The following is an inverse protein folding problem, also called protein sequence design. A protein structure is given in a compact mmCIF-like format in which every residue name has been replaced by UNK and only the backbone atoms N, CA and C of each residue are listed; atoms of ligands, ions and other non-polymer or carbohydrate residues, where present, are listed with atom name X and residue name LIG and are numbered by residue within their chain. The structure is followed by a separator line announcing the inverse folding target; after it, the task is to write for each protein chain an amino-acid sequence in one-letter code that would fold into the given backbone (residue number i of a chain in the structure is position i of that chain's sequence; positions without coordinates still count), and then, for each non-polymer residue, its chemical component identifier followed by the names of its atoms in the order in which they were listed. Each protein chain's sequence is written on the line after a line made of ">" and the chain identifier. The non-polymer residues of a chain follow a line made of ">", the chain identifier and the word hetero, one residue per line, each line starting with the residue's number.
data_IF_551811753719
#
_entry.id   IF_551811753719
#
_cell.length_a   1.000
_cell.length_b   1.000
_cell.length_c   1.000
_cell.angle_alpha   90.00
_cell.angle_beta   90.00
_cell.angle_gamma   90.00
#
_symmetry.space_group_name_H-M   'P 1'
#
loop_
_entity.id
_entity.type
_entity.pdbx_description
1 polymer ?
#
# COMPACT_ATOMS: atom_id res chain seq x y z
N UNK A 1 28.08 18.47 -12.38
CA UNK A 1 26.52 18.93 -11.79
C UNK A 1 26.12 17.98 -12.28
N UNK A 2 25.27 16.93 -11.84
CA UNK A 2 23.89 16.29 -12.48
C UNK A 2 23.29 17.16 -12.70
N UNK A 3 22.75 16.12 -14.30
CA UNK A 3 21.81 17.24 -14.51
C UNK A 3 20.51 16.16 -14.16
N UNK A 4 19.40 17.74 -13.60
CA UNK A 4 18.34 16.91 -12.66
C UNK A 4 17.23 16.68 -14.24
N UNK A 5 16.55 15.70 -13.98
CA UNK A 5 15.81 15.26 -14.70
C UNK A 5 13.82 16.19 -14.33
N UNK A 6 13.81 16.44 -15.88
CA UNK A 6 12.73 17.35 -16.09
C UNK A 6 11.47 16.44 -16.72
N UNK A 7 10.58 17.31 -16.50
CA UNK A 7 9.31 16.51 -17.28
C UNK A 7 9.20 17.17 -18.65
N UNK A 8 8.12 17.15 -19.22
CA UNK A 8 8.16 17.66 -21.03
C UNK A 8 7.62 19.21 -20.82
N UNK A 9 7.06 19.52 -19.44
CA UNK A 9 6.33 20.96 -19.04
C UNK A 9 7.82 21.85 -18.21
N UNK A 10 8.95 21.38 -18.16
CA UNK A 10 10.27 21.91 -17.52
C UNK A 10 10.47 21.57 -15.81
N UNK A 11 9.23 20.81 -15.50
CA UNK A 11 9.13 20.84 -13.60
C UNK A 11 10.26 19.74 -13.34
N UNK A 12 11.33 20.29 -12.28
CA UNK A 12 11.86 19.05 -11.67
C UNK A 12 11.24 17.91 -10.96
N UNK A 13 11.66 16.45 -11.64
CA UNK A 13 11.45 15.21 -11.56
C UNK A 13 12.17 15.05 -10.23
N UNK A 14 11.30 14.36 -8.75
CA UNK A 14 12.25 13.71 -7.88
C UNK A 14 12.94 12.63 -8.22
N UNK A 15 13.84 11.88 -7.35
CA UNK A 15 14.26 10.54 -7.12
C UNK A 15 13.05 9.61 -7.38
N UNK A 16 13.18 8.79 -8.43
CA UNK A 16 11.97 7.55 -8.65
C UNK A 16 10.80 7.70 -9.94
N UNK A 17 10.80 8.96 -9.96
CA UNK A 17 10.06 9.90 -10.81
C UNK A 17 10.51 9.76 -12.17
N UNK A 18 9.91 9.73 -13.06
CA UNK A 18 10.26 9.55 -14.72
C UNK A 18 8.49 10.17 -15.79
N UNK A 19 9.02 10.63 -16.58
CA UNK A 19 7.58 10.38 -17.72
C UNK A 19 7.75 9.54 -19.08
N UNK A 20 6.69 8.64 -18.99
CA UNK A 20 6.72 8.19 -20.35
C UNK A 20 6.74 8.91 -21.99
N UNK A 21 7.16 7.94 -22.92
CA UNK A 21 6.66 8.54 -23.65
C UNK A 21 5.18 9.31 -24.47
N UNK A 22 4.00 8.29 -23.58
CA UNK A 22 3.25 8.34 -23.71
C UNK A 22 2.08 9.35 -22.78
N UNK A 23 3.22 10.31 -21.92
CA UNK A 23 2.66 11.11 -21.36
C UNK A 23 2.37 10.61 -19.37
N UNK A 24 2.20 9.79 -19.57
CA UNK A 24 2.04 9.51 -18.45
C UNK A 24 3.35 9.50 -17.40
N UNK A 25 3.35 10.25 -15.97
CA UNK A 25 3.92 10.38 -15.45
C UNK A 25 4.24 8.79 -14.45
N UNK A 26 5.37 8.27 -14.40
CA UNK A 26 5.72 7.02 -13.45
C UNK A 26 6.54 7.03 -12.31
N UNK A 27 6.35 6.20 -11.18
CA UNK A 27 7.38 6.75 -10.00
C UNK A 27 7.51 5.06 -9.93
N UNK A 28 9.39 4.97 -9.47
CA UNK A 28 9.28 3.49 -9.04
C UNK A 28 9.55 3.50 -7.92
N UNK A 29 9.60 2.72 -6.78
CA UNK A 29 10.02 2.55 -5.86
C UNK A 29 10.04 1.00 -5.33
N UNK A 30 11.16 0.64 -3.98
CA UNK A 30 10.66 -0.89 -3.36
C UNK A 30 9.62 -0.58 -2.59
N UNK A 31 9.09 -1.91 -2.50
CA UNK A 31 8.33 -2.23 -1.75
C UNK A 31 8.90 -2.89 -0.33
N UNK A 32 7.91 -3.34 1.15
CA UNK A 32 8.45 -3.65 2.32
C UNK A 32 9.07 -4.81 2.00
N UNK A 33 8.67 -5.86 0.59
CA UNK A 33 9.50 -6.91 0.34
C UNK A 33 10.34 -7.08 -0.53
N UNK A 34 11.03 -5.55 -0.44
CA UNK A 34 12.80 -5.11 -1.18
C UNK A 34 12.11 -5.47 -3.22
N UNK A 35 11.06 -5.52 -3.42
CA UNK A 35 10.80 -5.65 -4.79
C UNK A 35 10.78 -4.69 -5.60
N UNK A 36 10.98 -4.37 -6.84
CA UNK A 36 10.53 -3.08 -7.58
C UNK A 36 9.33 -3.03 -7.45
N UNK A 37 8.66 -2.15 -7.46
CA UNK A 37 7.25 -1.45 -8.00
C UNK A 37 7.02 -0.42 -8.45
N UNK A 38 5.99 -0.41 -9.59
CA UNK A 38 5.83 1.14 -10.29
C UNK A 38 4.20 1.34 -10.11
N UNK A 39 4.00 2.92 -10.29
CA UNK A 39 2.95 3.39 -10.16
C UNK A 39 2.55 4.17 -11.21
N UNK A 40 1.66 4.81 -11.66
CA UNK A 40 1.73 5.24 -12.78
C UNK A 40 0.19 6.48 -12.61
N UNK A 41 0.32 7.77 -13.04
CA UNK A 41 -0.51 8.79 -13.18
C UNK A 41 -0.56 9.82 -14.49
N UNK A 42 -1.52 10.10 -15.11
CA UNK A 42 -1.73 10.94 -16.11
C UNK A 42 -1.20 12.36 -15.74
N UNK A 43 -1.34 12.79 -14.02
CA UNK A 43 -1.00 13.99 -13.92
C UNK A 43 0.41 13.93 -12.64
N UNK A 44 1.06 14.73 -12.65
CA UNK A 44 2.62 14.83 -11.83
C UNK A 44 1.95 15.46 -10.47
N UNK A 45 1.30 16.58 -10.79
CA UNK A 45 0.58 17.39 -9.46
C UNK A 45 -1.20 16.99 -9.48
N UNK A 46 -1.62 17.68 -8.34
CA UNK A 46 -2.95 17.43 -8.16
C UNK A 46 -3.51 18.53 -8.59
N UNK A 47 -3.03 19.28 -9.02
CA UNK A 47 -3.56 20.67 -10.01
C UNK A 47 -3.34 21.05 -11.39
N UNK A 48 -2.75 19.43 -11.73
CA UNK A 48 -2.35 19.45 -13.46
C UNK A 48 -3.97 18.93 -13.89
N UNK A 49 -4.49 19.65 -14.88
CA UNK A 49 -5.55 18.70 -15.88
C UNK A 49 -5.52 17.27 -16.07
N UNK A 50 -6.17 16.80 -16.56
CA UNK A 50 -6.64 15.39 -17.01
C UNK A 50 -6.40 15.44 -18.59
N UNK A 51 -5.71 15.11 -18.91
CA UNK A 51 -5.95 14.50 -20.71
C UNK A 51 -7.28 14.42 -21.37
N UNK A 52 -7.64 14.86 -22.14
CA UNK A 52 -9.08 14.80 -22.62
C UNK A 52 -8.90 13.27 -22.96
N UNK A 53 -10.13 12.69 -22.52
CA UNK A 53 -10.77 11.51 -22.35
C UNK A 53 -10.17 10.42 -21.51
N UNK A 54 -9.36 11.00 -20.35
CA UNK A 54 -9.09 9.88 -20.09
C UNK A 54 -9.77 9.92 -18.51
N UNK A 55 -9.35 8.96 -17.73
CA UNK A 55 -10.19 9.01 -16.56
C UNK A 55 -9.33 9.98 -15.11
N UNK A 56 -10.15 11.00 -14.97
CA UNK A 56 -9.81 11.53 -13.51
C UNK A 56 -8.99 10.84 -12.32
N UNK A 57 -8.02 10.61 -11.86
CA UNK A 57 -7.68 9.97 -10.73
C UNK A 57 -6.55 10.58 -9.54
N UNK A 58 -6.02 9.93 -9.08
CA UNK A 58 -4.76 10.68 -7.96
C UNK A 58 -3.70 10.83 -8.82
N UNK A 59 -3.28 12.29 -8.77
CA UNK A 59 -1.90 12.61 -9.02
C UNK A 59 -0.94 11.46 -8.54
N UNK A 60 0.28 11.60 -9.42
CA UNK A 60 1.72 10.54 -8.83
C UNK A 60 2.02 11.13 -7.62
N UNK A 61 2.16 12.62 -7.12
CA UNK A 61 2.75 13.18 -6.25
C UNK A 61 1.36 12.77 -4.98
N UNK A 62 0.53 12.44 -5.23
CA UNK A 62 -0.45 11.77 -4.11
C UNK A 62 -0.14 10.39 -3.74
N UNK A 63 -0.41 9.65 -4.97
CA UNK A 63 0.54 8.13 -4.76
C UNK A 63 1.74 8.28 -4.04
N UNK A 64 2.37 9.11 -4.52
CA UNK A 64 4.16 8.82 -4.00
C UNK A 64 3.59 8.93 -2.27
N UNK A 65 3.05 10.00 -1.87
CA UNK A 65 3.01 10.24 -0.76
C UNK A 65 2.36 9.56 0.19
N UNK A 66 0.95 8.18 -0.52
CA UNK A 66 0.66 7.36 0.31
C UNK A 66 1.37 5.61 0.19
N UNK A 67 1.95 5.98 -0.94
CA UNK A 67 2.80 4.92 -0.43
C UNK A 67 4.23 5.16 0.52
N UNK A 68 4.76 6.17 0.25
CA UNK A 68 5.87 6.17 1.45
C UNK A 68 5.51 6.24 2.43
N UNK A 69 4.52 6.84 2.91
CA UNK A 69 3.28 6.45 4.35
C UNK A 69 3.06 5.05 4.71
N UNK A 70 2.42 4.28 3.46
CA UNK A 70 2.74 2.92 3.82
C UNK A 70 3.86 2.29 3.98
N UNK A 71 4.93 2.36 3.24
CA UNK A 71 6.59 2.39 4.07
C UNK A 71 6.83 2.24 5.22
N UNK A 72 6.59 3.47 5.38
CA UNK A 72 7.35 3.91 6.91
C UNK A 72 6.32 3.41 8.16
N UNK A 73 5.21 3.16 7.96
CA UNK A 73 4.00 2.05 8.88
C UNK A 73 4.38 0.61 8.47
N UNK A 74 5.51 0.00 7.77
CA UNK A 74 5.23 -1.05 7.27
C UNK A 74 3.77 -1.78 6.54
N UNK A 75 3.81 -1.10 5.85
CA UNK A 75 2.10 -1.81 5.22
C UNK A 75 2.38 -2.23 3.65
N UNK A 76 2.00 -3.37 3.45
CA UNK A 76 2.62 -3.65 1.61
C UNK A 76 1.68 -2.69 0.70
N UNK A 77 2.19 -1.91 0.25
CA UNK A 77 1.97 -0.59 -0.41
C UNK A 77 1.19 -1.52 -2.54
N UNK A 78 1.02 -2.70 -2.47
CA UNK A 78 0.48 -3.63 -3.43
C UNK A 78 -0.71 -3.16 -3.67
N UNK A 79 -1.01 -2.94 -2.37
CA UNK A 79 -3.03 -2.05 -2.59
C UNK A 79 -3.59 -3.36 -1.16
N UNK A 80 -3.83 -2.92 0.03
CA UNK A 80 -4.85 -3.64 0.75
C UNK A 80 -4.87 -4.71 1.49
N UNK A 81 -3.99 -5.70 1.09
CA UNK A 81 -4.25 -6.99 1.20
C UNK A 81 -3.27 -7.85 2.71
N UNK A 82 -3.71 -6.84 3.65
CA UNK A 82 -3.17 -7.35 4.99
C UNK A 82 -3.81 -8.78 5.08
N UNK A 83 -2.92 -10.06 5.79
CA UNK A 83 -3.36 -11.10 5.88
C UNK A 83 -3.62 -10.78 6.97
N UNK A 84 -4.68 -11.53 7.83
CA UNK A 84 -5.14 -11.84 9.05
C UNK A 84 -3.77 -12.29 10.22
N UNK A 85 -3.10 -13.09 9.91
CA UNK A 85 -2.00 -12.81 10.67
C UNK A 85 -1.28 -11.39 10.48
N UNK A 86 -1.02 -10.97 9.52
CA UNK A 86 -0.30 -9.83 9.50
C UNK A 86 -0.69 -8.77 10.21
N UNK A 87 -2.68 -8.52 10.34
CA UNK A 87 -3.62 -7.69 11.62
C UNK A 87 -2.95 -7.82 12.83
N UNK A 88 -3.10 -9.31 12.78
CA UNK A 88 -2.95 -9.97 14.45
C UNK A 88 -1.56 -9.69 14.99
N UNK A 89 -0.50 -9.59 14.04
CA UNK A 89 0.54 -9.14 14.74
C UNK A 89 0.98 -7.70 15.18
N UNK A 90 0.54 -6.87 14.29
CA UNK A 90 0.50 -5.53 14.34
C UNK A 90 -0.32 -5.51 15.92
N UNK A 91 -1.40 -5.51 16.01
CA UNK A 91 -2.48 -5.43 16.78
C UNK A 91 -1.45 -6.04 18.46
N UNK A 92 -1.36 -7.07 18.16
CA UNK A 92 -0.29 -7.77 19.58
C UNK A 92 1.07 -6.64 19.85
N UNK A 93 1.70 -5.84 18.66
CA UNK A 93 2.47 -5.10 18.87
C UNK A 93 1.75 -3.30 19.63
N UNK A 94 0.66 -3.23 18.54
CA UNK A 94 0.17 -1.70 19.43
C UNK A 94 0.03 -2.25 21.10
N UNK A 95 -0.48 -3.04 21.40
CA UNK A 95 -1.24 -3.87 22.53
C UNK A 95 0.09 -4.62 23.61
N UNK A 96 1.42 -4.29 23.53
CA UNK A 96 2.34 -5.11 23.87
C UNK A 96 1.84 -5.31 25.80
N UNK A 97 1.79 -4.00 26.38
CA UNK A 97 1.50 -4.01 27.42
C UNK A 97 0.51 -4.98 28.82
N UNK A 98 0.74 -6.45 28.39
CA UNK A 98 0.06 -7.55 28.54
C UNK A 98 0.72 -8.37 29.98
N UNK A 99 -0.42 -9.11 30.22
CA UNK A 99 0.45 -10.21 31.13
C UNK A 99 0.80 -10.88 30.62
N UNK A 100 1.70 -11.53 31.10
CA UNK A 100 2.85 -12.78 30.45
C UNK A 100 1.64 -13.94 30.15
N UNK A 101 0.42 -14.31 30.58
CA UNK A 101 -0.52 -15.21 30.21
C UNK A 101 -1.06 -15.07 28.85
N UNK A 102 -1.43 -13.89 28.67
CA UNK A 102 -1.61 -13.64 27.84
C UNK A 102 -0.59 -12.98 26.87
N UNK A 103 0.25 -13.22 26.63
CA UNK A 103 1.60 -13.35 25.92
C UNK A 103 1.53 -14.44 25.19
N UNK A 104 1.43 -15.37 25.90
CA UNK A 104 1.76 -17.12 25.81
C UNK A 104 0.24 -17.33 24.98
N UNK A 105 -0.79 -16.52 25.37
CA UNK A 105 -1.99 -17.10 24.31
C UNK A 105 -1.76 -16.59 23.31
N UNK A 106 -1.58 -15.29 23.16
CA UNK A 106 -1.40 -15.00 21.74
C UNK A 106 -0.13 -15.30 21.02
N UNK A 107 0.80 -15.96 21.48
CA UNK A 107 1.81 -16.30 20.72
C UNK A 107 0.80 -17.81 20.15
N UNK A 108 0.15 -18.64 21.04
CA UNK A 108 -0.58 -19.70 20.81
C UNK A 108 -1.57 -19.40 19.24
N UNK A 109 -2.39 -18.42 19.46
CA UNK A 109 -3.28 -17.88 18.44
C UNK A 109 -2.57 -18.02 16.89
N UNK A 110 -0.92 -16.78 17.27
CA UNK A 110 -0.73 -16.63 16.27
C UNK A 110 -0.03 -18.16 15.51
N UNK A 111 0.14 -18.95 16.08
CA UNK A 111 0.90 -20.28 15.68
C UNK A 111 -0.08 -21.04 14.96
N UNK A 112 -1.60 -21.28 15.44
CA UNK A 112 -2.31 -21.74 15.03
C UNK A 112 -3.14 -21.16 13.57
N UNK A 113 -3.02 -19.85 13.65
CA UNK A 113 -3.04 -19.14 12.33
C UNK A 113 -2.26 -19.14 11.13
N UNK A 114 -0.54 -19.18 11.53
CA UNK A 114 0.18 -19.75 10.89
C UNK A 114 -0.03 -20.92 10.07
N UNK A 115 -0.60 -22.18 11.08
CA UNK A 115 -1.29 -23.22 10.05
C UNK A 115 -2.71 -23.32 9.35
N UNK A 116 -3.25 -22.06 9.52
CA UNK A 116 -4.60 -22.17 9.31
C UNK A 116 -4.86 -20.94 7.54
N UNK A 117 -5.38 -22.20 6.39
CA UNK A 117 -5.78 -21.41 5.81
C UNK A 117 -6.27 -19.46 5.76
N UNK A 118 -6.82 -19.85 6.49
CA UNK A 118 -7.61 -18.32 7.31
C UNK A 118 -6.42 -17.37 7.56
N UNK A 119 -5.44 -17.95 7.87
CA UNK A 119 -4.41 -16.77 8.40
C UNK A 119 -3.49 -16.28 7.26
N UNK A 120 -2.73 -16.87 6.26
CA UNK A 120 -2.71 -16.56 4.88
C UNK A 120 -3.25 -15.69 3.65
N UNK A 121 -4.90 -16.12 4.15
CA UNK A 121 -5.74 -14.87 3.19
C UNK A 121 -5.87 -13.55 3.95
N UNK A 122 -6.36 -12.99 2.74
CA UNK A 122 -6.61 -11.44 2.70
C UNK A 122 -7.58 -11.14 3.28
N UNK A 123 -7.56 -9.92 4.06
CA UNK A 123 -8.60 -9.59 5.26
C UNK A 123 -9.54 -9.35 4.42
N UNK A 124 -9.56 -8.07 2.65
CA UNK A 124 -10.50 -8.10 2.02
C UNK A 124 -11.39 -8.98 1.43
N UNK A 125 -10.66 -10.41 1.45
CA UNK A 125 -11.37 -11.64 0.78
C UNK A 125 -12.79 -12.03 2.27
N UNK A 126 -12.71 -11.56 3.15
CA UNK A 126 -13.62 -11.88 4.20
C UNK A 126 -14.86 -10.37 4.60
N UNK A 127 -14.44 -9.38 4.15
CA UNK A 127 -15.44 -8.14 3.96
C UNK A 127 -16.64 -8.87 3.25
N UNK A 128 -15.97 -8.89 1.74
CA UNK A 128 -16.45 -9.32 0.60
C UNK A 128 -17.87 -10.69 0.88
N UNK A 129 -17.19 -11.58 1.82
CA UNK A 129 -18.14 -12.64 2.72
C UNK A 129 -19.34 -12.74 3.35
N UNK A 130 -19.15 -11.71 4.49
CA UNK A 130 -19.77 -11.24 5.24
C UNK A 130 -20.89 -9.76 4.88
N UNK A 131 -20.20 -9.01 4.02
CA UNK A 131 -21.39 -8.72 2.94
C UNK A 131 -22.40 -9.02 2.12
N UNK A 132 -22.37 -10.20 1.86
CA UNK A 132 -23.09 -10.92 1.01
C UNK A 132 -23.90 -12.06 1.55
N UNK A 133 -23.40 -12.42 3.17
CA UNK A 133 -24.24 -13.26 4.17
C UNK A 133 -25.54 -12.60 4.84
N UNK A 134 -25.35 -11.16 4.94
CA UNK A 134 -26.24 -10.64 5.22
C UNK A 134 -27.21 -10.66 7.16
N UNK A 135 -26.07 -10.86 8.01
CA UNK A 135 -26.39 -11.46 8.91
C UNK A 135 -25.44 -10.87 10.03
N UNK A 136 -25.90 -9.11 10.30
CA UNK A 136 -25.58 -8.59 11.36
C UNK A 136 -26.58 -7.54 10.98
N UNK A 137 -27.90 -7.45 11.55
CA UNK A 137 -28.39 -6.40 11.98
C UNK A 137 -28.25 -5.99 13.54
#
# INVERSE_FOLDING_TARGET
>A
MSEKRRDNKGRLLKTGESQRTDGRCLYKYVDAQGETRYVYSWKLAPTDPVTKGKRNGKSLRELEAEIQRDLQDGIDTTGGKMTLCQLYAKQNAQRANVKKSTQSQRKQLMWILEGDMLGARSIDAYVFQTLRNGRYA
#
